data_IF_313512466120
#
_entry.id   IF_313512466120
#
_cell.length_a   1.000
_cell.length_b   1.000
_cell.length_c   1.000
_cell.angle_alpha   90.00
_cell.angle_beta   90.00
_cell.angle_gamma   90.00
#
_symmetry.space_group_name_H-M   'P 1'
#
loop_
_entity.id
_entity.type
_entity.pdbx_description
1 polymer ?
#
# COMPACT_ATOMS: atom_id res chain seq x y z
N UNK A 1 8.64 51.47 -31.51
CA UNK A 1 7.32 51.30 -32.22
C UNK A 1 6.65 51.41 -31.20
N UNK A 2 5.11 52.39 -31.13
CA UNK A 2 4.02 52.87 -30.53
C UNK A 2 3.35 51.13 -30.09
N UNK A 3 2.83 50.64 -29.51
CA UNK A 3 2.11 49.42 -29.31
C UNK A 3 1.07 50.00 -28.24
N UNK A 4 -0.23 49.27 -28.32
CA UNK A 4 -1.48 49.25 -27.49
C UNK A 4 -1.13 47.68 -26.55
N UNK A 5 -1.25 47.87 -25.07
CA UNK A 5 -1.02 47.11 -24.22
C UNK A 5 -2.48 46.46 -24.26
N UNK A 6 -1.93 44.70 -24.23
CA UNK A 6 -3.16 43.82 -24.42
C UNK A 6 -3.65 43.96 -22.89
N UNK A 7 -3.52 44.34 -22.09
CA UNK A 7 -4.57 44.19 -20.72
C UNK A 7 -4.23 45.26 -20.24
N UNK A 8 -4.09 46.71 -20.48
CA UNK A 8 -4.64 47.82 -20.13
C UNK A 8 -4.97 48.83 -21.18
N UNK A 9 -4.68 48.65 -22.13
CA UNK A 9 -4.73 49.10 -23.81
C UNK A 9 -4.13 50.32 -23.93
N UNK A 10 -2.97 50.71 -22.72
CA UNK A 10 -2.42 52.07 -22.78
C UNK A 10 -1.11 52.33 -23.77
N UNK A 11 -0.95 53.11 -24.68
CA UNK A 11 -0.33 52.76 -25.86
C UNK A 11 1.01 52.45 -24.87
N UNK A 12 2.30 52.39 -25.55
CA UNK A 12 3.53 52.20 -24.64
C UNK A 12 4.91 52.24 -25.88
N UNK A 13 5.89 52.83 -25.97
CA UNK A 13 6.71 52.28 -26.95
C UNK A 13 7.88 51.10 -26.83
N UNK A 14 7.85 50.44 -27.37
CA UNK A 14 8.91 48.96 -27.17
C UNK A 14 9.85 49.19 -28.49
N UNK A 15 10.92 48.61 -27.85
CA UNK A 15 11.94 47.97 -28.91
C UNK A 15 11.44 47.43 -29.93
N UNK A 16 11.55 47.78 -30.97
CA UNK A 16 10.83 47.42 -32.03
C UNK A 16 11.50 45.41 -32.34
N UNK A 17 12.37 45.00 -32.08
CA UNK A 17 13.15 43.88 -31.83
C UNK A 17 11.84 43.02 -30.77
N UNK A 18 11.54 43.63 -29.75
CA UNK A 18 10.34 43.26 -28.79
C UNK A 18 9.33 42.68 -29.29
N UNK A 19 8.72 43.80 -30.16
CA UNK A 19 7.33 44.06 -30.84
C UNK A 19 7.22 42.80 -32.16
N UNK A 20 8.81 42.71 -33.15
CA UNK A 20 8.84 42.34 -34.34
C UNK A 20 8.69 40.88 -33.25
N UNK A 21 9.38 40.24 -32.36
CA UNK A 21 9.38 38.68 -31.67
C UNK A 21 8.19 38.20 -31.25
N UNK A 22 7.59 39.54 -30.97
CA UNK A 22 5.98 39.12 -29.96
C UNK A 22 5.33 38.52 -31.38
N UNK A 23 5.06 39.11 -32.30
CA UNK A 23 4.16 39.60 -33.47
C UNK A 23 4.65 38.21 -34.55
N UNK A 24 5.80 37.87 -34.57
CA UNK A 24 6.11 36.75 -35.14
C UNK A 24 5.68 34.91 -34.63
N UNK A 25 5.29 35.29 -33.06
CA UNK A 25 5.20 34.44 -32.34
C UNK A 25 4.02 34.38 -32.48
N UNK A 26 3.24 35.46 -32.93
CA UNK A 26 1.79 35.57 -32.27
C UNK A 26 1.04 35.72 -30.70
N UNK A 27 2.35 36.48 -30.01
CA UNK A 27 2.33 36.64 -28.25
C UNK A 27 1.28 37.65 -28.47
N UNK A 28 0.93 38.17 -27.30
CA UNK A 28 0.30 39.47 -26.59
C UNK A 28 1.58 40.35 -26.18
N UNK A 29 0.92 41.49 -26.53
CA UNK A 29 2.00 42.91 -26.61
C UNK A 29 1.68 43.59 -25.03
N UNK A 30 2.42 43.73 -23.93
CA UNK A 30 1.91 44.42 -22.45
C UNK A 30 3.39 45.50 -22.61
N UNK A 31 2.82 46.26 -21.99
CA UNK A 31 3.15 47.03 -21.42
C UNK A 31 4.33 47.27 -20.57
N UNK A 32 4.35 46.00 -19.88
CA UNK A 32 5.77 45.96 -19.05
C UNK A 32 5.14 44.46 -18.12
N UNK A 33 6.09 44.34 -17.32
CA UNK A 33 5.91 42.80 -16.40
C UNK A 33 4.73 42.74 -15.68
N UNK A 34 4.32 43.80 -15.20
CA UNK A 34 2.69 44.07 -14.11
C UNK A 34 1.92 43.66 -15.47
N UNK A 35 1.70 44.35 -16.38
CA UNK A 35 0.62 44.17 -17.01
C UNK A 35 0.73 42.62 -17.62
N UNK A 36 1.81 41.62 -18.15
CA UNK A 36 1.85 40.45 -18.72
C UNK A 36 2.00 39.59 -17.50
N UNK A 37 2.18 39.88 -16.38
CA UNK A 37 1.87 38.73 -15.00
C UNK A 37 0.55 38.68 -14.98
N UNK A 38 0.07 39.77 -14.67
CA UNK A 38 -1.62 39.85 -14.64
C UNK A 38 -2.35 39.47 -15.44
N UNK A 39 -1.88 39.49 -17.08
CA UNK A 39 -2.57 38.63 -17.93
C UNK A 39 -2.65 37.55 -17.90
N UNK A 40 -1.41 36.71 -17.62
CA UNK A 40 -1.51 35.26 -17.33
C UNK A 40 -1.92 34.87 -16.28
N UNK A 41 -2.56 35.18 -15.17
CA UNK A 41 -3.34 34.95 -14.06
C UNK A 41 -4.23 34.21 -14.53
N UNK A 42 -4.66 32.84 -14.36
CA UNK A 42 -5.52 32.05 -14.78
C UNK A 42 -6.41 31.86 -12.73
N UNK A 43 -6.39 33.15 -12.39
CA UNK A 43 -6.97 33.20 -11.11
C UNK A 43 -7.79 31.88 -10.32
N UNK A 44 -6.72 31.00 -10.38
CA UNK A 44 -7.53 29.95 -10.13
C UNK A 44 -7.53 29.67 -8.40
N UNK A 45 -8.40 29.33 -7.61
CA UNK A 45 -7.91 28.91 -5.97
C UNK A 45 -7.10 28.23 -6.01
N UNK A 46 -6.61 27.85 -4.88
CA UNK A 46 -5.61 27.03 -4.36
C UNK A 46 -6.38 25.36 -4.37
N UNK A 47 -7.28 25.21 -4.39
CA UNK A 47 -8.21 24.55 -4.27
C UNK A 47 -8.43 23.43 -5.51
N UNK A 48 -8.58 24.62 -6.61
CA UNK A 48 -9.06 23.97 -8.02
C UNK A 48 -7.71 23.56 -8.84
N UNK A 49 -6.64 24.35 -8.34
CA UNK A 49 -4.98 23.94 -8.31
C UNK A 49 -4.72 22.51 -8.02
N UNK A 50 -5.07 22.35 -7.32
CA UNK A 50 -4.75 20.71 -6.26
C UNK A 50 -5.75 19.70 -7.14
N UNK A 51 -6.76 20.02 -7.38
CA UNK A 51 -8.08 19.14 -8.28
C UNK A 51 -7.22 18.76 -9.22
N UNK A 52 -6.96 20.14 -10.19
CA UNK A 52 -6.50 19.78 -11.37
C UNK A 52 -4.92 19.05 -11.40
N UNK A 53 -3.94 19.29 -10.85
CA UNK A 53 -2.95 18.54 -10.65
C UNK A 53 -2.95 17.02 -10.11
N UNK A 54 -3.98 16.78 -9.17
CA UNK A 54 -4.63 15.31 -9.17
C UNK A 54 -4.92 14.95 -10.04
N UNK A 55 -6.62 15.42 -11.03
CA UNK A 55 -6.62 14.81 -11.69
C UNK A 55 -5.73 14.64 -12.79
N UNK A 56 -5.35 15.29 -13.58
CA UNK A 56 -3.51 14.79 -14.04
C UNK A 56 -2.95 14.29 -13.91
N UNK A 57 -2.06 14.05 -12.75
CA UNK A 57 -1.09 12.95 -11.84
C UNK A 57 -2.03 11.48 -12.09
N UNK A 58 -2.94 11.33 -11.49
CA UNK A 58 -4.35 10.39 -12.02
C UNK A 58 -4.03 9.60 -13.57
N UNK A 59 -4.29 10.87 -14.36
CA UNK A 59 -3.76 10.41 -15.55
C UNK A 59 -2.83 10.11 -16.01
N UNK A 60 -1.73 10.99 -15.95
CA UNK A 60 -0.62 10.51 -16.32
C UNK A 60 0.40 9.13 -15.60
N UNK A 61 -0.05 9.22 -14.40
CA UNK A 61 0.17 7.75 -13.82
C UNK A 61 -0.46 6.28 -14.50
N UNK A 62 -1.68 6.77 -15.19
CA UNK A 62 -2.50 5.74 -15.55
C UNK A 62 -1.86 5.04 -17.33
N UNK A 63 -1.36 6.59 -17.98
CA UNK A 63 -1.09 6.51 -19.03
C UNK A 63 0.59 6.04 -18.83
N UNK A 64 0.89 6.47 -18.43
CA UNK A 64 2.63 5.97 -18.02
C UNK A 64 2.94 4.67 -17.20
N UNK A 65 2.08 3.75 -16.63
CA UNK A 65 2.06 2.89 -15.37
C UNK A 65 3.35 2.22 -15.69
N UNK A 66 3.47 1.55 -17.09
CA UNK A 66 4.77 0.72 -17.63
C UNK A 66 5.88 1.54 -17.74
N UNK A 67 6.10 2.44 -18.24
CA UNK A 67 6.96 3.47 -18.07
C UNK A 67 7.84 3.72 -17.04
N UNK A 68 6.96 4.12 -15.91
CA UNK A 68 7.09 4.98 -14.90
C UNK A 68 7.74 3.36 -13.79
N UNK A 69 7.24 1.90 -14.02
CA UNK A 69 7.63 0.73 -13.36
C UNK A 69 9.03 0.56 -13.85
N UNK A 70 8.94 0.27 -15.41
CA UNK A 70 10.70 0.36 -15.83
C UNK A 70 11.87 1.57 -15.12
N UNK A 71 11.32 2.37 -15.05
CA UNK A 71 12.26 3.50 -14.54
C UNK A 71 12.50 3.10 -12.98
N UNK A 72 11.59 3.19 -12.14
CA UNK A 72 11.39 2.84 -10.85
C UNK A 72 12.65 1.63 -10.60
N UNK A 73 12.06 0.45 -11.58
CA UNK A 73 13.09 -0.51 -11.56
C UNK A 73 14.62 -0.27 -11.98
N UNK A 74 14.86 0.06 -12.82
CA UNK A 74 16.15 0.34 -13.13
C UNK A 74 16.73 1.39 -12.08
N UNK A 75 16.04 2.56 -11.79
CA UNK A 75 16.85 3.06 -10.03
C UNK A 75 16.89 2.40 -9.30
N UNK A 76 16.68 1.24 -8.86
CA UNK A 76 16.32 0.47 -8.27
C UNK A 76 17.61 -1.01 -8.02
N UNK A 77 17.45 -1.38 -9.59
CA UNK A 77 18.79 -2.09 -9.89
C UNK A 77 20.05 -0.70 -9.70
N UNK A 78 20.14 0.12 -9.86
CA UNK A 78 21.47 0.82 -9.61
C UNK A 78 21.86 1.20 -8.67
N UNK A 79 20.95 1.47 -7.56
CA UNK A 79 21.32 2.15 -6.04
C UNK A 79 21.27 1.02 -5.20
N UNK A 80 20.99 0.36 -5.75
CA UNK A 80 20.07 -0.69 -4.32
C UNK A 80 21.34 -1.70 -4.00
N UNK A 81 21.75 -1.39 -2.98
CA UNK A 81 23.06 -2.62 -2.46
C UNK A 81 22.51 -3.59 -1.02
N UNK A 82 22.69 -4.66 -2.11
CA UNK A 82 21.76 -5.77 -1.08
C UNK A 82 22.63 -6.10 -0.02
N UNK A 83 23.69 -5.92 0.62
CA UNK A 83 24.56 -6.33 1.43
C UNK A 83 24.09 -4.99 2.71
N UNK A 84 24.04 -3.65 2.00
CA UNK A 84 23.41 -2.54 3.18
C UNK A 84 22.31 -2.64 3.57
N UNK A 85 21.34 -3.03 2.91
CA UNK A 85 20.09 -3.86 2.98
C UNK A 85 20.25 -5.19 3.94
N UNK A 86 21.01 -6.33 3.70
CA UNK A 86 20.75 -7.29 4.76
C UNK A 86 21.60 -6.21 6.45
N UNK A 87 22.38 -6.09 6.00
CA UNK A 87 22.86 -5.23 7.58
C UNK A 87 21.79 -4.01 8.35
N UNK A 88 21.18 -3.60 7.74
CA UNK A 88 19.83 -2.79 7.81
C UNK A 88 18.84 -3.73 8.41
N UNK A 89 18.34 -4.95 7.50
CA UNK A 89 17.34 -5.71 7.93
C UNK A 89 18.02 -6.62 9.59
N UNK A 90 19.32 -7.11 9.73
CA UNK A 90 19.59 -8.06 10.91
C UNK A 90 19.77 -6.79 11.60
N UNK A 91 19.97 -5.15 11.50
CA UNK A 91 20.16 -4.60 12.69
C UNK A 91 18.49 -4.54 13.26
N UNK A 92 17.43 -4.22 12.86
CA UNK A 92 16.17 -4.08 12.76
C UNK A 92 15.22 -5.52 13.49
N UNK A 93 16.19 -6.58 13.48
CA UNK A 93 15.42 -8.03 13.71
C UNK A 93 15.12 -7.96 14.91
N UNK A 94 15.21 -8.01 15.60
CA UNK A 94 15.51 -7.56 17.38
C UNK A 94 14.31 -6.55 17.65
N UNK A 95 14.42 -5.57 17.35
CA UNK A 95 12.78 -4.36 17.40
C UNK A 95 11.73 -5.46 16.88
N UNK A 96 11.94 -6.00 15.48
CA UNK A 96 10.79 -6.67 14.62
C UNK A 96 10.30 -7.53 15.72
N UNK A 97 11.02 -8.71 16.25
CA UNK A 97 10.42 -9.98 16.87
C UNK A 97 9.95 -9.35 18.11
N UNK A 98 10.46 -8.50 18.89
CA UNK A 98 9.89 -7.02 19.82
C UNK A 98 8.08 -7.01 19.85
N UNK A 99 8.24 -6.52 18.14
CA UNK A 99 7.40 -5.66 17.73
C UNK A 99 6.16 -7.34 17.53
N UNK A 100 6.61 -8.06 16.96
CA UNK A 100 5.60 -9.46 16.68
C UNK A 100 5.24 -9.87 17.55
N UNK A 101 5.69 -9.79 19.09
CA UNK A 101 5.61 -10.66 20.77
C UNK A 101 4.54 -9.51 21.08
N UNK A 102 3.96 -9.21 20.94
CA UNK A 102 3.08 -8.03 21.23
C UNK A 102 1.77 -8.44 20.97
N UNK A 103 0.49 -8.62 22.14
CA UNK A 103 -0.43 -8.86 21.86
C UNK A 103 -1.82 -8.40 21.06
N UNK A 104 -1.57 -7.37 20.77
CA UNK A 104 -2.34 -6.71 20.03
C UNK A 104 -1.98 -7.49 18.07
N UNK A 105 -0.59 -7.13 18.40
CA UNK A 105 0.19 -7.46 17.51
C UNK A 105 -0.41 -8.99 16.56
N UNK A 106 -0.12 -9.83 17.24
CA UNK A 106 -0.77 -10.92 17.45
C UNK A 106 -2.26 -11.55 16.84
N UNK A 107 -3.23 -10.46 17.78
CA UNK A 107 -4.61 -10.78 17.25
C UNK A 107 -4.92 -10.23 16.39
N UNK A 108 -4.41 -8.78 15.91
CA UNK A 108 -4.21 -8.38 14.62
C UNK A 108 -4.02 -9.32 13.49
N UNK A 109 -3.09 -9.95 13.46
CA UNK A 109 -2.19 -10.88 12.52
C UNK A 109 -2.77 -11.94 12.78
N UNK A 110 -3.55 -12.56 13.51
CA UNK A 110 -4.70 -13.55 13.39
C UNK A 110 -6.01 -13.35 12.49
N UNK A 111 -6.43 -12.42 12.50
CA UNK A 111 -7.84 -12.03 12.07
C UNK A 111 -7.14 -11.31 10.55
N UNK A 112 -6.01 -10.90 10.63
CA UNK A 112 -5.50 -10.70 9.22
C UNK A 112 -5.75 -11.61 8.22
N UNK A 113 -4.66 -12.57 8.39
CA UNK A 113 -4.44 -13.91 8.04
C UNK A 113 -5.58 -15.34 7.67
N UNK A 114 -6.47 -15.05 8.68
CA UNK A 114 -8.00 -15.68 8.90
C UNK A 114 -8.41 -14.58 7.51
N UNK A 115 -8.69 -13.84 7.96
CA UNK A 115 -9.64 -12.64 6.55
C UNK A 115 -9.18 -12.86 5.21
N UNK A 116 -7.72 -13.00 5.04
CA UNK A 116 -6.46 -13.33 3.87
C UNK A 116 -7.04 -14.20 3.16
N UNK A 117 -6.87 -15.44 4.37
CA UNK A 117 -6.93 -16.78 3.55
C UNK A 117 -8.62 -17.00 3.09
N UNK A 118 -9.55 -16.19 4.10
CA UNK A 118 -10.65 -16.64 3.46
C UNK A 118 -11.36 -16.23 1.95
N UNK A 119 -10.34 -14.79 1.56
CA UNK A 119 -10.61 -14.06 0.59
C UNK A 119 -10.72 -15.23 -0.94
N UNK A 120 -9.75 -16.47 -0.70
CA UNK A 120 -9.36 -17.66 -1.77
C UNK A 120 -11.08 -18.15 -2.29
N UNK A 121 -12.14 -18.05 -1.65
CA UNK A 121 -13.22 -18.48 -1.51
C UNK A 121 -14.07 -17.41 -2.18
N UNK A 122 -13.97 -15.95 -2.31
CA UNK A 122 -14.22 -15.05 -3.14
C UNK A 122 -16.06 -14.95 -2.26
N UNK A 123 -17.16 -14.85 -2.82
CA UNK A 123 -18.62 -14.96 -2.41
C UNK A 123 -18.41 -16.08 -0.80
N UNK A 124 -18.01 -17.50 -0.52
CA UNK A 124 -17.78 -17.96 0.09
C UNK A 124 -17.13 -17.76 1.51
N UNK A 125 -16.49 -16.59 1.39
CA UNK A 125 -15.25 -16.28 2.54
C UNK A 125 -15.97 -16.27 3.95
N UNK A 126 -17.36 -15.85 4.21
CA UNK A 126 -17.75 -16.08 5.34
C UNK A 126 -18.37 -17.54 6.04
N UNK A 127 -18.92 -18.09 4.84
CA UNK A 127 -19.29 -19.50 4.95
C UNK A 127 -17.61 -20.43 5.67
N UNK A 128 -16.27 -20.13 4.82
CA UNK A 128 -14.91 -20.37 5.30
C UNK A 128 -15.14 -20.28 6.75
N UNK A 129 -15.07 -18.87 6.91
CA UNK A 129 -14.73 -18.86 8.26
C UNK A 129 -15.63 -18.95 9.70
N UNK A 130 -16.88 -19.35 8.95
CA UNK A 130 -17.45 -19.94 10.24
C UNK A 130 -17.17 -21.23 10.33
N UNK A 131 -16.88 -22.02 9.24
CA UNK A 131 -16.28 -23.44 9.61
C UNK A 131 -15.07 -23.62 10.16
N UNK A 132 -13.84 -22.41 9.89
CA UNK A 132 -12.94 -22.49 10.91
C UNK A 132 -13.21 -22.38 11.93
N UNK A 133 -13.95 -21.41 12.90
CA UNK A 133 -14.48 -20.84 14.32
C UNK A 133 -14.92 -22.45 14.72
N UNK A 134 -16.15 -22.87 13.87
CA UNK A 134 -16.93 -24.34 14.48
C UNK A 134 -15.55 -25.54 14.18
N UNK A 135 -14.23 -25.16 13.80
CA UNK A 135 -13.58 -26.55 13.25
C UNK A 135 -12.80 -26.10 15.42
N UNK A 136 -12.66 -24.72 15.45
CA UNK A 136 -11.64 -24.80 16.67
C UNK A 136 -12.60 -24.72 17.63
N UNK A 137 -13.79 -24.32 17.81
CA UNK A 137 -14.61 -25.30 18.76
C UNK A 137 -14.52 -26.55 19.19
N UNK A 138 -14.65 -27.37 17.94
CA UNK A 138 -14.84 -28.56 18.14
C UNK A 138 -13.69 -28.95 18.77
N UNK A 139 -12.49 -28.55 18.57
CA UNK A 139 -11.12 -28.97 19.19
C UNK A 139 -11.05 -28.50 20.47
N UNK A 140 -11.71 -27.02 20.42
CA UNK A 140 -11.41 -27.18 22.30
C UNK A 140 -12.08 -27.90 23.25
N UNK A 141 -13.04 -28.61 22.74
CA UNK A 141 -13.95 -29.29 23.86
C UNK A 141 -13.75 -31.01 23.51
N UNK A 142 -13.01 -31.84 22.67
CA UNK A 142 -12.70 -33.02 22.77
C UNK A 142 -11.24 -32.69 21.39
N UNK A 143 -10.28 -33.50 22.06
CA UNK A 143 -9.74 -33.90 20.90
C UNK A 143 -9.58 -34.70 19.81
N UNK A 144 -8.84 -35.02 18.54
CA UNK A 144 -9.82 -35.84 17.73
C UNK A 144 -9.84 -37.60 18.35
N UNK A 145 -8.71 -38.35 19.19
CA UNK A 145 -8.49 -38.90 19.97
C UNK A 145 -9.28 -39.32 20.55
N UNK A 146 -10.11 -38.42 21.10
CA UNK A 146 -10.94 -38.79 22.71
C UNK A 146 -12.15 -39.15 21.47
N UNK A 147 -12.65 -38.62 20.71
CA UNK A 147 -13.66 -37.98 19.69
C UNK A 147 -13.39 -39.70 18.94
N UNK A 148 -12.73 -40.23 18.60
CA UNK A 148 -12.51 -41.52 17.85
C UNK A 148 -12.73 -42.67 18.79
N UNK A 149 -12.05 -42.49 20.16
CA UNK A 149 -12.22 -43.68 20.87
C UNK A 149 -13.47 -43.77 21.79
N UNK A 150 -14.09 -42.72 21.55
CA UNK A 150 -15.62 -42.59 22.27
C UNK A 150 -16.42 -43.46 21.15
N UNK A 151 -16.32 -43.02 20.31
CA UNK A 151 -16.91 -43.68 18.85
C UNK A 151 -16.35 -45.01 18.52
N UNK A 152 -15.38 -45.61 19.23
CA UNK A 152 -15.06 -47.20 18.94
C UNK A 152 -14.53 -47.00 17.52
N UNK A 153 -14.43 -45.91 16.69
CA UNK A 153 -13.62 -46.25 15.35
C UNK A 153 -12.28 -46.25 15.77
N UNK A 154 -11.30 -46.07 16.39
CA UNK A 154 -9.80 -46.25 16.81
C UNK A 154 -9.67 -47.80 16.48
N UNK A 155 -8.87 -47.81 15.39
CA UNK A 155 -7.81 -48.84 15.57
C UNK A 155 -7.32 -49.34 16.10
N UNK A 156 -7.12 -50.96 16.33
CA UNK A 156 -6.13 -51.68 17.75
C UNK A 156 -4.39 -51.27 16.82
N UNK A 157 -4.46 -51.00 15.97
CA UNK A 157 -2.92 -51.17 15.16
C UNK A 157 -2.61 -49.29 16.03
N UNK A 158 -3.42 -48.59 15.40
CA UNK A 158 -3.55 -46.82 15.89
C UNK A 158 -2.69 -46.44 17.45
N UNK A 159 -3.72 -47.54 17.97
CA UNK A 159 -4.00 -47.68 19.38
C UNK A 159 -2.34 -47.97 20.04
N UNK A 160 -1.79 -48.91 19.52
CA UNK A 160 -1.12 -49.25 19.72
C UNK A 160 0.50 -48.32 19.36
N UNK A 161 0.06 -48.00 17.99
CA UNK A 161 1.51 -46.92 17.91
C UNK A 161 1.57 -45.63 18.40
N UNK A 162 0.59 -45.18 19.37
CA UNK A 162 0.47 -44.11 20.07
C UNK A 162 0.78 -44.42 21.36
N UNK A 163 0.26 -45.66 22.09
CA UNK A 163 1.09 -45.94 23.38
C UNK A 163 2.81 -46.45 23.25
N UNK A 164 3.44 -46.78 21.90
CA UNK A 164 4.30 -47.17 21.84
C UNK A 164 5.25 -45.57 21.65
N UNK A 165 4.87 -44.58 21.35
CA UNK A 165 5.00 -43.23 21.17
C UNK A 165 5.65 -42.61 22.35
N UNK A 166 4.77 -43.13 23.16
CA UNK A 166 4.43 -42.80 24.74
C UNK A 166 4.04 -40.54 24.99
N UNK A 167 3.90 -39.96 25.84
CA UNK A 167 3.65 -38.62 25.95
C UNK A 167 4.38 -37.92 25.11
N UNK A 168 4.71 -37.60 23.38
CA UNK A 168 5.09 -36.73 23.14
C UNK A 168 4.39 -35.56 23.23
N UNK A 169 5.24 -34.66 24.65
CA UNK A 169 4.95 -33.05 25.25
C UNK A 169 3.76 -32.37 24.48
N UNK A 170 2.94 -32.71 25.36
CA UNK A 170 1.26 -31.41 24.49
C UNK A 170 2.10 -30.40 24.64
N UNK A 171 2.19 -29.70 23.98
CA UNK A 171 2.68 -28.47 23.67
C UNK A 171 1.71 -26.81 24.25
N UNK A 172 0.28 -27.32 24.29
CA UNK A 172 -0.48 -26.54 24.94
C UNK A 172 -1.31 -27.19 25.80
N UNK A 173 -1.28 -27.08 27.68
CA UNK A 173 -1.74 -26.87 28.43
C UNK A 173 -0.77 -26.28 29.55
N UNK A 174 -0.32 -24.96 29.65
CA UNK A 174 0.04 -24.75 31.50
C UNK A 174 -1.52 -24.06 32.12
N UNK A 175 -1.79 -24.87 33.18
CA UNK A 175 -2.75 -24.46 33.59
C UNK A 175 -1.69 -22.88 34.32
N UNK A 176 -2.84 -21.75 34.36
CA UNK A 176 -2.55 -20.53 35.17
C UNK A 176 -2.36 -20.94 36.76
N UNK A 177 -2.18 -21.45 37.67
CA UNK A 177 -2.24 -21.29 39.22
C UNK A 177 -2.47 -20.11 39.49
N UNK A 178 -3.76 -19.42 40.39
CA UNK A 178 -4.17 -18.36 40.93
C UNK A 178 -5.23 -19.11 41.63
#
# INVERSE_FOLDING_TARGET
MKISCARCGKPRELRNGHVNRAKKHGLNLYCGRKCAGLARRKNKTRQQKVLEKRTYDIEYRKKNQSELKKKKAHYHKKTYDPEVARKKRKKRAKAHAEYCRRPEYKKWKEEYDRKRRAKQYGPYADAYLIMVDLNKEIKSRSNKYEIHIQNKTFGKAQKRDLEAQGPKRSYYYTPSNS
#
